data_IF_133871309363
#
_entry.id   IF_133871309363
#
_cell.length_a   1.000
_cell.length_b   1.000
_cell.length_c   1.000
_cell.angle_alpha   90.00
_cell.angle_beta   90.00
_cell.angle_gamma   90.00
#
_symmetry.space_group_name_H-M   'P 1'
#
loop_
_entity.id
_entity.type
_entity.pdbx_description
1 polymer ?
#
# COMPACT_ATOMS: atom_id res chain seq x y z
N UNK A 1 15.67 -0.21 4.70
CA UNK A 1 14.86 -0.10 4.58
C UNK A 1 14.50 0.61 3.29
N UNK A 2 12.97 0.99 2.32
CA UNK A 2 12.87 1.65 1.41
C UNK A 2 13.12 2.84 1.61
N UNK A 3 13.55 3.76 0.63
CA UNK A 3 13.45 5.58 1.43
C UNK A 3 12.16 6.02 0.63
N UNK A 4 11.23 6.49 1.18
CA UNK A 4 9.89 6.64 1.03
C UNK A 4 9.97 7.95 1.59
N UNK A 5 9.43 8.95 0.73
CA UNK A 5 8.66 10.14 1.48
C UNK A 5 7.67 10.24 2.44
N UNK A 6 7.34 11.27 2.95
CA UNK A 6 6.67 11.55 4.50
C UNK A 6 4.90 11.21 3.14
N UNK A 7 3.91 10.52 4.10
CA UNK A 7 2.89 10.07 3.92
C UNK A 7 2.44 10.99 2.70
N UNK A 8 2.20 12.40 3.66
CA UNK A 8 2.05 13.54 3.13
C UNK A 8 1.74 14.37 2.23
N UNK A 9 2.77 13.65 0.99
CA UNK A 9 3.50 14.03 0.28
C UNK A 9 3.14 13.01 -0.91
N UNK A 10 2.96 11.98 -0.85
CA UNK A 10 1.86 10.79 -1.61
C UNK A 10 0.74 10.91 -1.94
N UNK A 11 0.74 11.02 -3.60
CA UNK A 11 -0.71 11.48 -4.36
C UNK A 11 -1.84 10.65 -3.91
N UNK A 12 -1.79 9.48 -3.75
CA UNK A 12 -2.56 8.44 -3.02
C UNK A 12 -2.75 8.67 -1.95
N UNK A 13 -2.09 9.26 -0.73
CA UNK A 13 -2.54 9.79 0.56
C UNK A 13 -4.01 10.42 0.63
N UNK A 14 -3.70 11.58 -0.46
CA UNK A 14 -5.09 12.72 -0.41
C UNK A 14 -5.73 12.81 -1.34
N UNK A 15 -5.48 11.92 -2.54
CA UNK A 15 -6.38 11.88 -3.74
C UNK A 15 -6.66 10.41 -4.52
N UNK A 16 -7.99 10.46 -4.60
CA UNK A 16 -8.78 9.45 -5.61
C UNK A 16 -7.61 9.37 -6.97
N UNK A 17 -8.34 7.68 -7.31
CA UNK A 17 -7.41 7.57 -8.62
C UNK A 17 -8.01 8.52 -10.05
N UNK A 18 -9.19 8.96 -9.56
CA UNK A 18 -9.79 10.05 -11.12
C UNK A 18 -8.79 11.67 -10.67
N UNK A 19 -8.86 11.99 -9.32
CA UNK A 19 -7.75 13.39 -9.22
C UNK A 19 -6.69 13.06 -9.28
N UNK A 20 -5.96 11.84 -9.47
CA UNK A 20 -4.88 11.64 -9.92
C UNK A 20 -4.32 11.56 -10.93
N UNK A 21 -5.29 10.72 -11.67
CA UNK A 21 -5.31 10.69 -13.13
C UNK A 21 -5.39 12.26 -13.49
N UNK A 22 -6.53 13.33 -13.00
CA UNK A 22 -6.72 14.32 -13.87
C UNK A 22 -5.55 15.55 -13.48
N UNK A 23 -4.55 15.59 -12.25
CA UNK A 23 -3.57 15.60 -11.79
C UNK A 23 -2.36 15.59 -12.45
N UNK A 24 -2.01 14.65 -13.18
CA UNK A 24 -0.85 13.88 -13.76
C UNK A 24 -1.45 14.32 -15.22
N UNK A 25 -2.54 15.00 -15.82
CA UNK A 25 -3.32 14.86 -17.09
C UNK A 25 -2.80 14.13 -18.53
N UNK A 26 -3.48 12.38 -17.65
CA UNK A 26 -3.18 11.26 -18.63
C UNK A 26 -4.71 11.01 -18.81
N UNK A 27 -5.24 10.67 -20.20
CA UNK A 27 -6.53 9.94 -20.85
C UNK A 27 -6.88 8.90 -19.38
N UNK A 28 -6.33 8.23 -19.15
CA UNK A 28 -6.37 7.11 -18.59
C UNK A 28 -5.45 6.67 -17.19
N UNK A 29 -5.77 6.04 -16.03
CA UNK A 29 -5.33 5.94 -14.70
C UNK A 29 -6.10 4.82 -14.37
N UNK A 30 -4.88 3.38 -14.35
CA UNK A 30 -5.26 2.21 -13.79
C UNK A 30 -4.30 1.68 -13.02
N UNK A 31 -4.28 1.10 -11.75
CA UNK A 31 -3.39 0.48 -10.60
C UNK A 31 -3.68 -0.91 -10.79
N UNK A 32 -2.46 -1.55 -10.64
CA UNK A 32 -2.10 -3.41 -10.45
C UNK A 32 -3.32 -3.09 -9.58
N UNK A 33 -4.15 -4.40 -8.94
CA UNK A 33 -4.55 -4.91 -7.60
C UNK A 33 -3.12 -5.70 -7.03
N UNK A 34 -3.26 -5.69 -5.59
CA UNK A 34 -2.57 -6.32 -5.00
C UNK A 34 -2.45 -8.15 -5.15
N UNK A 35 -3.86 -8.79 -5.51
CA UNK A 35 -3.61 -9.56 -5.77
C UNK A 35 -3.43 -10.09 -7.48
N UNK A 36 -3.32 -9.21 -8.10
CA UNK A 36 -2.50 -9.18 -9.32
C UNK A 36 -0.87 -9.35 -9.40
N UNK A 37 -0.65 -8.37 -8.08
CA UNK A 37 1.41 -7.80 -7.88
C UNK A 37 1.37 -9.33 -7.01
N UNK A 38 0.77 -9.88 -6.22
CA UNK A 38 1.45 -11.29 -5.73
C UNK A 38 1.26 -12.64 -6.65
N UNK A 39 0.00 -12.36 -7.51
CA UNK A 39 0.49 -13.44 -9.09
C UNK A 39 1.80 -13.00 -9.13
N UNK A 40 2.34 -12.13 -10.15
CA UNK A 40 2.95 -12.15 -10.84
C UNK A 40 4.32 -12.11 -9.89
N UNK A 41 4.51 -12.46 -8.51
CA UNK A 41 5.21 -12.32 -8.03
C UNK A 41 5.96 -14.17 -7.68
N UNK A 42 4.54 -14.91 -8.12
CA UNK A 42 4.85 -16.11 -8.14
C UNK A 42 3.88 -16.75 -7.34
N UNK A 43 2.90 -16.15 -6.42
CA UNK A 43 1.65 -16.25 -5.29
C UNK A 43 0.77 -16.63 -6.53
N UNK A 44 0.34 -17.74 -6.58
CA UNK A 44 -0.84 -17.85 -8.14
C UNK A 44 -2.70 -17.50 -7.21
N UNK A 45 -2.34 -17.88 -6.39
CA UNK A 45 -3.69 -17.50 -5.53
C UNK A 45 -3.99 -16.01 -4.74
N UNK A 46 -2.83 -15.54 -5.27
CA UNK A 46 -3.10 -14.10 -5.03
C UNK A 46 -2.45 -13.64 -3.26
N UNK A 47 -3.17 -12.55 -2.85
CA UNK A 47 -2.31 -12.49 -1.29
C UNK A 47 -3.30 -13.05 -0.41
N UNK A 48 -2.73 -13.78 0.37
CA UNK A 48 -3.54 -14.13 1.69
C UNK A 48 -3.15 -12.89 2.55
N UNK A 49 -4.38 -12.51 2.98
CA UNK A 49 -4.63 -11.21 4.28
C UNK A 49 -4.43 -11.27 5.27
N UNK A 50 -4.43 -12.72 5.58
CA UNK A 50 -4.32 -13.29 7.34
C UNK A 50 -2.69 -13.20 7.22
N UNK A 51 -1.89 -14.06 6.33
CA UNK A 51 -0.28 -14.39 6.04
C UNK A 51 -0.26 -13.43 4.87
N UNK A 52 0.26 -12.26 4.55
CA UNK A 52 0.85 -12.00 3.89
C UNK A 52 2.50 -12.82 3.21
N UNK A 53 2.41 -13.13 2.23
CA UNK A 53 4.28 -13.92 2.21
C UNK A 53 4.65 -12.69 1.87
N UNK A 54 4.57 -11.28 0.97
CA UNK A 54 5.61 -10.35 1.09
C UNK A 54 5.25 -8.64 1.93
N UNK A 55 5.96 -8.09 2.13
CA UNK A 55 5.81 -6.82 2.78
C UNK A 55 5.10 -5.54 1.49
N UNK A 56 3.80 -5.66 2.19
CA UNK A 56 3.14 -4.67 1.11
C UNK A 56 2.72 -3.96 1.63
N UNK A 57 3.06 -3.26 2.61
CA UNK A 57 2.41 -2.43 3.83
C UNK A 57 2.50 -0.86 2.75
N UNK A 58 3.39 -0.78 2.43
CA UNK A 58 3.76 0.76 1.41
C UNK A 58 2.27 0.69 0.52
N UNK A 59 1.37 -0.32 0.24
CA UNK A 59 -0.13 -0.51 0.04
C UNK A 59 -1.11 -0.41 0.20
N UNK A 60 -1.09 -1.53 1.21
CA UNK A 60 -2.03 -1.97 2.23
C UNK A 60 -2.05 -1.25 3.65
N UNK A 61 -1.10 -0.72 3.96
CA UNK A 61 -1.11 -0.38 5.56
C UNK A 61 -0.93 -1.74 6.57
N UNK A 62 -0.69 -2.56 5.85
CA UNK A 62 -0.81 -3.73 7.02
C UNK A 62 0.57 -4.84 7.08
N UNK A 63 1.53 -3.30 8.44
CA UNK A 63 2.95 -3.85 8.73
C UNK A 63 2.73 -5.09 9.34
N UNK A 64 3.97 -5.94 8.91
CA UNK A 64 4.10 -6.71 9.42
C UNK A 64 4.80 -6.72 11.14
N UNK A 65 5.45 -5.58 11.17
CA UNK A 65 6.12 -4.78 12.76
C UNK A 65 5.39 -3.55 12.64
N UNK A 66 5.30 -3.32 14.33
CA UNK A 66 4.81 -1.48 14.58
C UNK A 66 6.08 -0.70 13.92
N UNK A 67 5.70 0.23 12.85
CA UNK A 67 7.03 1.28 13.27
C UNK A 67 7.11 2.48 13.84
N UNK A 68 8.66 1.34 14.71
CA UNK A 68 8.74 2.27 16.11
C UNK A 68 8.52 4.08 15.62
N UNK A 69 8.81 4.56 14.87
CA UNK A 69 8.68 6.10 14.66
C UNK A 69 7.25 6.72 14.37
N UNK A 70 6.32 5.47 14.50
CA UNK A 70 5.33 5.73 14.19
C UNK A 70 4.26 5.42 15.76
N UNK A 71 5.12 4.74 16.47
CA UNK A 71 4.17 4.64 18.13
C UNK A 71 3.61 5.93 18.65
N UNK A 72 4.01 6.65 18.80
CA UNK A 72 3.79 7.93 19.13
C UNK A 72 2.40 9.24 18.66
N UNK A 73 2.72 8.62 17.62
CA UNK A 73 1.48 9.24 16.17
C UNK A 73 -0.08 8.36 16.61
N UNK A 74 0.66 7.40 17.49
CA UNK A 74 -0.55 6.56 17.64
C UNK A 74 -1.03 5.57 16.53
N UNK A 75 -0.23 4.89 15.90
CA UNK A 75 -0.14 3.93 14.75
C UNK A 75 -0.76 2.44 15.09
N UNK A 76 -1.78 2.08 15.02
CA UNK A 76 -2.07 0.97 15.15
C UNK A 76 -2.34 0.02 14.05
N UNK A 77 -2.14 -1.22 14.54
CA UNK A 77 -2.01 -2.23 13.91
C UNK A 77 -3.22 -2.63 13.24
N UNK A 78 -3.37 -3.43 12.00
CA UNK A 78 -4.22 -3.81 11.13
C UNK A 78 -4.64 -5.18 12.14
N UNK A 79 -5.69 -5.81 12.76
CA UNK A 79 -5.64 -7.22 13.34
C UNK A 79 -5.84 -8.24 12.48
N UNK A 80 -5.28 -9.21 12.74
CA UNK A 80 -5.43 -10.14 11.83
C UNK A 80 -6.84 -10.60 11.80
N UNK A 81 -7.96 -10.39 10.87
CA UNK A 81 -8.75 -11.12 10.82
C UNK A 81 -9.30 -12.48 10.01
#
# INVERSE_FOLDING_TARGET
>A
GVDTPERSKLLAATMSEDEMRDWIGVDSLKFVSLNGLYRAAGEVAGRDATNPRFCDACFSGDYPVVPSDKIEEGFQMKAAE
#
